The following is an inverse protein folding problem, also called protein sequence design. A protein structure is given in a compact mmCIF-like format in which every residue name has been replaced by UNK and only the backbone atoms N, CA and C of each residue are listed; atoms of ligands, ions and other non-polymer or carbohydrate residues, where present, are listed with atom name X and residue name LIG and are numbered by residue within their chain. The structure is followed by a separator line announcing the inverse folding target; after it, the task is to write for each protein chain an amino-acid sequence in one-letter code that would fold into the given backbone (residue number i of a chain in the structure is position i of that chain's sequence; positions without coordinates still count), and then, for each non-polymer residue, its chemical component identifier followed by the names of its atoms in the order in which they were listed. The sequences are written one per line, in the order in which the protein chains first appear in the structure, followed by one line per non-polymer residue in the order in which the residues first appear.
data_IF_418612386491
#
_entry.id   IF_418612386491
#
_cell.length_a   1.000
_cell.length_b   1.000
_cell.length_c   1.000
_cell.angle_alpha   90.00
_cell.angle_beta   90.00
_cell.angle_gamma   90.00
#
_symmetry.space_group_name_H-M   'P 1'
#
loop_
_entity.id
_entity.type
_entity.pdbx_description
1 polymer ?
#
# COMPACT_ATOMS: atom_id res chain seq x y z
N UNK A 1 30.95 17.48 1.17
CA UNK A 1 29.97 17.30 0.40
C UNK A 1 29.53 16.60 -0.76
N UNK A 2 29.70 15.46 -0.66
CA UNK A 2 29.70 14.29 0.01
C UNK A 2 29.76 13.10 -0.87
N UNK A 3 30.94 12.75 -1.08
CA UNK A 3 30.51 11.11 -2.14
C UNK A 3 30.34 9.97 -1.09
N UNK A 4 30.67 10.17 0.28
CA UNK A 4 29.83 9.48 1.36
C UNK A 4 28.40 9.56 1.37
N UNK A 5 28.01 11.06 1.53
CA UNK A 5 26.23 10.95 1.32
C UNK A 5 25.45 10.99 -0.19
N UNK A 6 26.40 10.39 -1.28
CA UNK A 6 25.15 9.85 -2.49
C UNK A 6 25.30 8.17 -2.05
N UNK A 7 26.63 8.01 -1.46
CA UNK A 7 27.08 6.17 -0.88
C UNK A 7 25.59 5.86 -0.09
N UNK A 8 25.52 6.36 0.80
CA UNK A 8 24.23 6.15 2.08
C UNK A 8 23.37 6.21 1.42
N UNK A 9 22.84 7.16 0.97
CA UNK A 9 21.51 7.43 0.52
C UNK A 9 21.08 6.47 -0.72
N UNK A 10 22.40 5.77 -2.13
CA UNK A 10 21.83 4.64 -2.58
C UNK A 10 21.63 3.27 -1.72
N UNK A 11 22.12 2.68 -0.67
CA UNK A 11 21.71 1.84 0.09
C UNK A 11 20.57 2.02 0.91
N UNK A 12 20.34 3.08 1.22
CA UNK A 12 18.78 3.04 1.96
C UNK A 12 17.95 3.13 0.81
N UNK A 13 18.16 3.56 -0.61
CA UNK A 13 16.97 3.45 -1.39
C UNK A 13 17.08 1.58 -1.88
N UNK A 14 18.24 0.91 -2.20
CA UNK A 14 17.84 -0.21 -2.23
C UNK A 14 17.45 -1.11 -1.18
N UNK A 15 17.56 -0.52 -0.04
CA UNK A 15 16.69 -1.25 1.39
C UNK A 15 14.82 -1.11 1.22
N UNK A 16 14.95 0.18 1.35
CA UNK A 16 13.46 0.38 0.56
C UNK A 16 13.12 -0.39 -0.47
N UNK A 17 13.81 -0.51 -1.60
CA UNK A 17 13.08 -1.56 -2.50
C UNK A 17 12.89 -2.60 -2.38
N UNK A 18 13.83 -3.62 -1.80
CA UNK A 18 13.82 -4.91 -1.07
C UNK A 18 12.39 -4.95 0.00
N UNK A 19 12.42 -3.57 0.98
CA UNK A 19 10.97 -3.61 1.53
C UNK A 19 9.69 -3.91 0.89
N UNK A 20 9.53 -3.01 0.06
CA UNK A 20 8.56 -3.35 -1.09
C UNK A 20 8.55 -4.07 -2.05
N UNK A 21 9.33 -4.83 -2.15
CA UNK A 21 8.98 -5.89 -2.85
C UNK A 21 9.12 -7.32 -2.04
N UNK A 22 9.51 -7.07 -0.74
CA UNK A 22 9.19 -8.33 -0.02
C UNK A 22 7.49 -8.36 0.30
N UNK A 23 7.29 -6.99 0.63
CA UNK A 23 5.52 -6.73 0.81
C UNK A 23 4.83 -6.87 -0.38
N UNK A 24 4.79 -6.87 -1.39
CA UNK A 24 4.48 -7.13 -2.96
C UNK A 24 4.29 -8.69 -2.59
N UNK A 25 5.26 -9.59 -2.27
CA UNK A 25 5.25 -11.11 -2.73
C UNK A 25 4.13 -11.49 -1.61
N UNK A 26 4.45 -11.45 -0.19
CA UNK A 26 3.52 -11.29 0.70
C UNK A 26 2.42 -11.18 0.56
N UNK A 27 1.54 -9.62 0.12
CA UNK A 27 0.67 -9.63 -0.38
C UNK A 27 0.02 -10.64 -1.24
N UNK A 28 0.90 -10.55 -2.55
CA UNK A 28 0.44 -11.58 -3.31
C UNK A 28 0.27 -13.44 -2.86
N UNK A 29 1.03 -13.56 -2.14
CA UNK A 29 0.74 -15.02 -1.38
C UNK A 29 -0.55 -14.93 -0.25
N UNK A 30 -0.52 -13.48 0.22
CA UNK A 30 -1.96 -13.46 1.25
C UNK A 30 -1.52 -13.92 2.77
N UNK A 31 -0.02 -14.17 2.87
CA UNK A 31 0.29 -13.86 4.21
C UNK A 31 1.48 -13.29 4.55
N UNK A 32 2.08 -12.27 5.84
CA UNK A 32 3.55 -12.13 5.71
C UNK A 32 4.03 -13.24 7.03
N UNK A 33 4.69 -14.02 6.56
CA UNK A 33 5.77 -14.81 7.93
C UNK A 33 5.92 -14.18 9.13
N UNK A 34 5.28 -15.43 9.96
CA UNK A 34 5.58 -14.99 10.99
C UNK A 34 7.12 -14.32 11.88
N UNK A 35 6.86 -13.14 12.22
CA UNK A 35 7.63 -12.12 12.56
C UNK A 35 8.16 -11.21 11.58
N UNK A 36 7.01 -10.93 10.98
CA UNK A 36 7.75 -10.11 9.75
C UNK A 36 7.45 -8.43 10.71
N UNK A 37 8.38 -7.90 10.57
CA UNK A 37 7.92 -6.00 11.03
C UNK A 37 6.62 -5.45 10.49
N UNK A 38 5.93 -5.31 11.25
CA UNK A 38 4.91 -4.19 11.61
C UNK A 38 4.25 -3.65 10.19
N UNK A 39 5.58 -2.94 9.45
CA UNK A 39 5.09 -1.89 8.93
C UNK A 39 5.32 -2.99 7.56
N UNK A 40 6.35 -3.81 7.32
CA UNK A 40 6.14 -4.33 5.86
C UNK A 40 4.67 -5.22 6.03
N UNK A 41 3.95 -5.96 6.78
CA UNK A 41 2.93 -6.17 6.81
C UNK A 41 2.12 -5.34 6.61
N UNK A 42 1.83 -4.16 7.30
CA UNK A 42 0.81 -3.23 6.48
C UNK A 42 1.04 -2.90 4.92
N UNK A 43 2.53 -2.93 4.58
CA UNK A 43 2.21 -2.46 3.12
C UNK A 43 2.43 -3.65 2.48
N UNK A 44 2.01 -5.24 3.13
CA UNK A 44 1.75 -6.12 2.02
C UNK A 44 0.07 -6.54 1.82
N UNK A 45 -0.78 -6.10 2.79
CA UNK A 45 -1.90 -5.75 2.81
C UNK A 45 -2.32 -4.64 2.07
N UNK A 46 -1.95 -3.55 2.10
CA UNK A 46 -2.00 -2.35 1.11
C UNK A 46 -1.74 -2.68 -0.48
N UNK A 47 -0.35 -3.25 -0.77
CA UNK A 47 0.12 -3.57 -1.96
C UNK A 47 -0.86 -4.88 -2.63
N UNK A 48 -1.72 -5.72 -1.60
CA UNK A 48 -2.53 -6.64 -2.69
C UNK A 48 -3.76 -5.86 -3.15
N UNK A 49 -4.53 -5.13 -2.30
CA UNK A 49 -5.27 -4.55 -2.67
C UNK A 49 -5.03 -3.32 -4.03
N UNK A 50 -3.97 -2.56 -4.03
CA UNK A 50 -3.09 -2.04 -5.15
C UNK A 50 -2.82 -2.64 -6.26
N UNK A 51 -2.30 -3.79 -6.06
CA UNK A 51 -1.75 -4.43 -7.87
C UNK A 51 -3.30 -5.33 -8.15
N UNK A 52 -4.19 -5.22 -7.18
CA UNK A 52 -5.56 -5.73 -7.84
C UNK A 52 -5.85 -4.32 -8.72
N UNK A 53 -6.12 -3.56 -8.04
CA UNK A 53 -6.57 -2.03 -8.75
C UNK A 53 -5.66 -1.35 -9.90
N UNK A 54 -4.58 -1.90 -9.70
CA UNK A 54 -3.72 -1.69 -11.05
C UNK A 54 -3.92 -2.23 -11.99
N UNK A 55 -4.73 -3.98 -11.68
CA UNK A 55 -4.51 -4.91 -12.51
C UNK A 55 -5.85 -4.74 -13.76
N UNK A 56 -7.08 -4.04 -13.02
CA UNK A 56 -8.28 -3.82 -13.74
C UNK A 56 -9.52 -3.19 -12.87
N UNK A 57 -9.06 -2.26 -12.26
CA UNK A 57 -9.79 -1.13 -11.41
C UNK A 57 -10.57 -1.42 -10.27
N UNK A 58 -11.10 -0.84 -9.65
CA UNK A 58 -11.89 -0.79 -8.21
C UNK A 58 -12.72 -1.72 -8.15
N UNK A 59 -13.90 -2.23 -9.43
CA UNK A 59 -14.93 -3.44 -9.16
C UNK A 59 -13.72 -4.41 -9.41
N UNK A 60 -13.05 -4.67 -10.38
CA UNK A 60 -11.65 -5.66 -10.18
C UNK A 60 -11.45 -6.24 -9.32
N UNK A 61 -10.84 -5.00 -8.67
CA UNK A 61 -10.30 -5.16 -7.30
C UNK A 61 -10.64 -6.08 -5.54
N UNK A 62 -12.60 -5.33 -6.20
CA UNK A 62 -13.79 -6.02 -4.89
C UNK A 62 -13.27 -7.29 -5.46
N UNK A 63 -13.99 -7.41 -6.69
CA UNK A 63 -14.32 -9.50 -6.56
C UNK A 63 -13.50 -10.38 -6.37
N UNK A 64 -11.67 -9.63 -6.76
CA UNK A 64 -10.75 -10.77 -6.52
C UNK A 64 -10.23 -10.49 -4.99
N UNK A 65 -10.92 -9.85 -4.07
CA UNK A 65 -10.18 -10.02 -2.77
C UNK A 65 -11.70 -10.08 -1.54
N UNK A 66 -11.09 -11.09 -0.51
CA UNK A 66 -12.35 -11.10 0.40
C UNK A 66 -12.61 -10.33 0.92
N UNK A 67 -13.24 -9.88 1.91
CA UNK A 67 -13.60 -8.14 2.52
C UNK A 67 -12.75 -8.17 3.28
N UNK A 68 -12.43 -8.96 3.86
CA UNK A 68 -11.43 -9.02 5.51
C UNK A 68 -9.58 -8.39 4.80
N UNK A 69 -9.84 -8.71 3.15
CA UNK A 69 -8.19 -7.77 3.05
C UNK A 69 -8.57 -6.81 2.32
N UNK A 70 -9.80 -6.44 2.09
CA UNK A 70 -10.19 -4.61 2.03
C UNK A 70 -9.98 -4.17 3.18
N UNK A 71 -10.77 -4.40 3.91
CA UNK A 71 -10.48 -3.66 5.51
C UNK A 71 -9.50 -3.97 5.97
N UNK A 72 -8.33 -4.46 5.77
CA UNK A 72 -6.82 -4.83 6.11
C UNK A 72 -6.57 -3.63 5.57
N UNK A 73 -6.32 -3.48 3.70
CA UNK A 73 -5.94 -2.22 3.41
C UNK A 73 -6.62 -0.84 3.98
N UNK A 74 -7.84 -0.43 4.21
CA UNK A 74 -8.30 0.66 4.94
C UNK A 74 -7.06 0.92 6.21
N UNK A 75 -7.00 0.13 7.00
CA UNK A 75 -6.56 0.12 7.71
C UNK A 75 -4.33 0.26 7.84
N UNK A 76 -4.32 -0.18 6.25
CA UNK A 76 -3.11 -0.43 5.96
C UNK A 76 -2.62 1.16 5.20
N UNK A 77 -3.98 2.29 4.73
CA UNK A 77 -4.02 2.97 3.86
C UNK A 77 -4.03 4.52 5.21
N UNK A 78 -4.82 4.04 6.17
CA UNK A 78 -4.85 4.79 7.36
C UNK A 78 -3.33 4.85 8.36
N UNK A 79 -2.62 3.93 7.71
CA UNK A 79 -1.21 3.77 8.91
C UNK A 79 -0.20 4.55 8.34
N UNK A 80 -0.15 4.44 6.57
CA UNK A 80 0.47 5.19 5.73
C UNK A 80 0.07 6.97 5.74
N UNK A 81 -1.00 7.25 6.38
CA UNK A 81 -1.17 8.79 6.69
C UNK A 81 -2.68 8.96 4.93
N UNK A 82 -2.65 7.76 4.18
CA UNK A 82 -3.84 7.98 3.20
C UNK A 82 -5.08 8.20 2.93
N UNK A 83 -5.74 9.02 4.66
CA UNK A 83 -6.93 8.61 5.75
C UNK A 83 -7.91 8.49 3.86
N UNK A 84 -7.52 9.73 2.68
CA UNK A 84 -8.95 10.19 1.71
C UNK A 84 -9.36 8.59 0.91
N UNK A 85 -7.79 8.34 0.89
CA UNK A 85 -8.03 6.61 -0.01
C UNK A 85 -9.01 5.71 0.93
N UNK A 86 -8.45 5.49 2.14
CA UNK A 86 -8.82 4.85 3.65
C UNK A 86 -10.37 4.84 3.58
N UNK A 87 -11.05 6.33 3.16
CA UNK A 87 -12.40 6.91 3.22
C UNK A 87 -13.09 6.20 2.16
N UNK A 88 -12.37 6.42 0.80
CA UNK A 88 -13.26 5.94 -0.38
C UNK A 88 -13.22 4.18 -0.52
N UNK A 89 -12.12 3.82 -0.12
CA UNK A 89 -12.04 2.17 0.03
C UNK A 89 -13.05 1.43 1.52
N UNK A 90 -13.16 2.77 2.10
CA UNK A 90 -14.36 2.39 3.28
C UNK A 90 -16.04 2.44 2.75
N UNK A 91 -15.90 3.30 2.20
CA UNK A 91 -17.26 3.70 1.20
C UNK A 91 -17.72 2.69 0.15
N UNK A 92 -16.60 1.88 -0.48
CA UNK A 92 -16.69 0.82 -1.51
C UNK A 92 -17.11 -0.31 -0.34
N UNK A 93 -16.67 -0.67 1.07
CA UNK A 93 -17.06 -1.66 1.56
C UNK A 93 -18.58 -1.29 2.23
N UNK A 94 -18.98 -0.30 2.67
CA UNK A 94 -20.30 0.20 3.42
C UNK A 94 -21.41 -0.31 2.14
N UNK A 95 -21.09 -0.01 0.68
CA UNK A 95 -21.87 -0.19 -0.07
C UNK A 95 -22.00 -1.61 -0.70
N UNK A 96 -21.74 -2.75 0.27
CA UNK A 96 -21.94 -4.22 0.15
C UNK A 96 -21.13 -4.91 -0.92
N UNK A 97 -19.79 -4.06 -1.13
CA UNK A 97 -18.74 -4.20 -2.29
C UNK A 97 -19.60 -5.20 -3.61
N UNK A 98 -20.39 -3.57 -3.55
CA UNK A 98 -21.24 -3.77 -5.33
C UNK A 98 -19.88 -3.33 -6.54
N UNK A 99 -19.93 -4.25 -7.57
CA UNK A 99 -18.47 -3.96 -8.50
C UNK A 99 -19.13 -2.74 -9.20
N UNK A 100 -20.02 -2.36 -9.59
CA UNK A 100 -20.96 -1.23 -10.09
C UNK A 100 -20.86 0.39 -9.52
N UNK A 101 -21.00 0.14 -8.10
CA UNK A 101 -20.98 1.52 -7.30
C UNK A 101 -19.34 1.31 -6.92
N UNK A 102 -18.49 0.31 -7.02
CA UNK A 102 -16.94 0.56 -7.09
C UNK A 102 -15.99 1.18 -8.29
N UNK A 103 -16.92 0.60 -9.30
CA UNK A 103 -16.61 0.85 -10.93
C UNK A 103 -16.83 2.71 -10.72
N UNK A 104 -17.63 3.19 -10.08
CA UNK A 104 -18.23 4.33 -10.35
C UNK A 104 -17.08 5.01 -9.40
N UNK A 105 -16.21 4.75 -8.70
CA UNK A 105 -15.25 5.79 -8.00
C UNK A 105 -14.00 5.49 -8.41
N UNK A 106 -14.06 4.95 -9.55
CA UNK A 106 -12.24 4.97 -10.20
C UNK A 106 -12.01 6.34 -10.38
N UNK A 107 -12.82 6.98 -11.04
CA UNK A 107 -11.94 8.72 -10.93
C UNK A 107 -11.52 9.06 -10.03
N UNK A 108 -12.51 9.02 -8.70
CA UNK A 108 -12.06 9.70 -7.46
C UNK A 108 -10.56 8.53 -7.00
N UNK A 109 -10.80 7.46 -7.51
CA UNK A 109 -9.29 6.66 -7.02
C UNK A 109 -8.18 6.97 -7.51
N UNK A 110 -8.27 7.31 -9.07
CA UNK A 110 -7.34 7.73 -10.02
C UNK A 110 -7.09 9.66 -9.70
N UNK A 111 -7.80 10.13 -9.17
CA UNK A 111 -7.62 11.56 -8.92
C UNK A 111 -6.46 11.65 -7.36
N UNK A 112 -6.66 10.77 -6.76
CA UNK A 112 -6.22 10.63 -5.14
C UNK A 112 -4.80 9.81 -5.78
N UNK A 113 -4.50 8.58 -6.28
CA UNK A 113 -3.53 8.35 -6.71
C UNK A 113 -2.87 8.89 -7.13
N UNK A 114 -2.73 9.62 -8.20
CA UNK A 114 -2.37 10.98 -9.04
C UNK A 114 -1.30 9.90 -10.06
N UNK A 115 -0.72 10.96 -10.46
CA UNK A 115 0.03 9.86 -11.66
C UNK A 115 0.56 8.92 -11.47
N UNK A 116 0.89 7.53 -11.73
CA UNK A 116 1.57 6.05 -11.87
C UNK A 116 1.53 5.73 -9.71
N UNK A 117 0.45 6.50 -9.12
CA UNK A 117 0.39 5.85 -7.92
C UNK A 117 1.60 6.72 -6.52
N UNK A 118 2.59 7.51 -7.09
CA UNK A 118 3.35 7.97 -6.53
C UNK A 118 3.32 8.45 -5.19
N UNK A 119 1.84 8.54 -5.07
CA UNK A 119 1.64 9.57 -3.28
C UNK A 119 1.42 7.61 -2.49
N UNK A 120 1.70 6.70 -3.04
CA UNK A 120 2.06 5.24 -2.01
C UNK A 120 3.20 5.24 -1.98
N UNK A 121 3.87 5.43 -2.86
CA UNK A 121 5.09 5.34 -2.78
C UNK A 121 6.00 6.27 -1.74
N UNK A 122 5.64 7.19 -1.48
CA UNK A 122 5.89 8.58 -0.76
C UNK A 122 5.42 8.40 0.49
N UNK A 123 4.43 7.99 0.53
CA UNK A 123 3.71 7.31 2.20
C UNK A 123 5.10 6.05 2.85
N UNK A 124 4.72 5.41 1.51
CA UNK A 124 5.80 4.36 2.59
C UNK A 124 6.93 4.80 2.81
N UNK A 125 8.15 5.94 2.15
CA UNK A 125 9.29 6.13 2.14
C UNK A 125 9.30 7.40 3.67
N UNK A 126 7.83 7.68 3.55
CA UNK A 126 8.15 8.77 4.76
C UNK A 126 7.36 8.19 5.95
N UNK A 127 6.77 7.24 6.30
CA UNK A 127 6.79 6.18 7.08
C UNK A 127 7.72 5.59 7.35
N UNK A 128 8.54 5.22 6.44
CA UNK A 128 9.97 4.22 6.83
C UNK A 128 10.98 5.30 7.57
N UNK A 129 11.11 6.55 6.98
CA UNK A 129 11.88 7.84 7.91
C UNK A 129 11.03 8.50 8.70
N UNK A 130 10.33 8.40 9.32
CA UNK A 130 9.77 8.63 10.77
C UNK A 130 9.55 7.47 11.24
N UNK A 131 9.60 6.17 10.98
CA UNK A 131 9.36 4.73 11.84
C UNK A 131 10.44 3.56 11.39
N UNK A 132 11.21 3.97 11.31
CA UNK A 132 12.51 2.85 10.91
C UNK A 132 12.28 1.78 11.24
N UNK A 133 12.10 1.45 12.56
CA UNK A 133 12.34 0.03 13.18
C UNK A 133 10.89 -1.08 12.98
N UNK A 134 9.90 0.31 12.73
CA UNK A 134 8.52 -0.82 12.06
C UNK A 134 8.80 -1.56 11.05
N UNK A 135 10.20 -1.07 10.27
CA UNK A 135 10.28 -1.87 9.10
C UNK A 135 11.33 -2.83 8.80
N UNK A 136 12.32 -2.83 9.86
CA UNK A 136 13.17 -3.40 10.46
C UNK A 136 14.72 -2.87 9.98
N UNK A 137 14.39 -1.61 9.84
CA UNK A 137 15.63 -0.61 9.51
C UNK A 137 16.74 -0.16 10.75
N UNK A 138 17.06 -0.19 11.18
CA UNK A 138 18.28 0.39 12.44
C UNK A 138 19.89 0.54 12.45
#
# INVERSE_FOLDING_TARGET
MDEVEEVWTHAELDDLNIIWNHAADYGADGEAPHGTPPGIVQLSHLLRVYNSVMGGGLGFAVEVNEPFRLRRAVDALRYFGLSELAELLADVIEHDLDGDHADSRDDDLETLLGPRGEPLATAFRVRAADSPADFGLE
#
